data_IF_007938552614
#
_entry.id   IF_007938552614
#
_cell.length_a   1.000
_cell.length_b   1.000
_cell.length_c   1.000
_cell.angle_alpha   90.00
_cell.angle_beta   90.00
_cell.angle_gamma   90.00
#
_symmetry.space_group_name_H-M   'P 1'
#
loop_
_entity.id
_entity.type
_entity.pdbx_description
1 polymer ?
#
# COMPACT_ATOMS: atom_id res chain seq x y z
N UNK A 1 1.66 25.65 3.11
CA UNK A 1 1.80 24.33 3.04
C UNK A 1 2.17 24.35 1.53
N UNK A 2 2.99 23.67 1.14
CA UNK A 2 3.16 23.53 -0.61
C UNK A 2 1.92 22.34 -0.76
N UNK A 3 1.08 21.93 -1.50
CA UNK A 3 0.16 21.28 -2.21
C UNK A 3 1.17 20.35 -2.99
N UNK A 4 1.09 19.29 -2.85
CA UNK A 4 1.90 18.36 -3.22
C UNK A 4 1.44 18.44 -4.44
N UNK A 5 2.39 18.11 -5.79
CA UNK A 5 2.06 18.59 -7.46
C UNK A 5 1.18 17.09 -7.24
N UNK A 6 0.77 16.81 -8.51
CA UNK A 6 0.15 15.27 -8.97
C UNK A 6 1.37 14.51 -9.29
N UNK A 7 2.16 14.14 -8.13
CA UNK A 7 3.27 12.97 -8.37
C UNK A 7 2.81 11.68 -8.48
N UNK A 8 2.87 11.24 -9.59
CA UNK A 8 2.31 9.61 -9.60
C UNK A 8 3.47 8.57 -8.57
N UNK A 9 2.86 8.11 -8.27
CA UNK A 9 4.17 7.06 -7.62
C UNK A 9 4.05 5.50 -8.34
N UNK A 10 5.45 4.83 -8.47
CA UNK A 10 5.58 3.55 -8.40
C UNK A 10 4.35 2.79 -7.66
N UNK A 11 4.18 1.33 -8.06
CA UNK A 11 3.61 0.33 -7.36
C UNK A 11 4.14 0.43 -6.08
N UNK A 12 5.81 0.42 -5.59
CA UNK A 12 6.65 0.07 -4.97
C UNK A 12 6.50 1.23 -4.37
N UNK A 13 6.73 2.43 -4.52
CA UNK A 13 6.70 3.84 -3.94
C UNK A 13 5.55 4.04 -2.89
N UNK A 14 4.16 3.58 -3.55
CA UNK A 14 2.78 3.86 -2.96
C UNK A 14 2.99 2.53 -2.16
N UNK A 15 3.43 1.32 -2.30
CA UNK A 15 3.50 0.46 -0.94
C UNK A 15 4.12 0.83 0.22
N UNK A 16 5.15 1.31 -0.06
CA UNK A 16 6.52 2.29 1.06
C UNK A 16 5.41 2.97 1.58
N UNK A 17 4.57 4.02 0.93
CA UNK A 17 3.91 5.14 1.31
C UNK A 17 2.83 4.75 1.91
N UNK A 18 2.14 3.65 1.85
CA UNK A 18 1.31 2.70 3.23
C UNK A 18 1.38 2.46 4.05
N UNK A 19 2.62 1.96 4.15
CA UNK A 19 3.70 0.81 5.11
C UNK A 19 3.97 2.64 6.20
N UNK A 20 4.63 3.44 5.60
CA UNK A 20 5.05 4.56 6.48
C UNK A 20 3.82 5.08 7.14
N UNK A 21 2.58 4.92 6.39
CA UNK A 21 1.15 5.57 7.50
C UNK A 21 0.86 4.75 8.55
N UNK A 22 0.92 3.33 8.47
CA UNK A 22 0.43 2.50 9.29
C UNK A 22 1.31 2.58 10.32
N UNK A 23 2.81 2.40 9.98
CA UNK A 23 4.04 2.83 10.76
C UNK A 23 3.62 3.98 12.07
N UNK A 24 3.01 5.00 11.54
CA UNK A 24 2.73 6.16 12.08
C UNK A 24 1.31 5.67 13.14
N UNK A 25 0.32 4.79 12.97
CA UNK A 25 -0.69 4.90 12.87
C UNK A 25 -0.48 3.80 14.68
N UNK A 26 0.94 3.01 14.26
CA UNK A 26 0.99 2.33 15.25
C UNK A 26 1.62 2.79 16.72
N UNK A 27 2.74 3.66 16.10
CA UNK A 27 3.43 4.66 16.77
C UNK A 27 2.66 5.50 17.70
N UNK A 28 1.44 5.91 17.38
CA UNK A 28 0.85 6.57 17.82
C UNK A 28 -0.54 5.37 19.19
N UNK A 29 -0.70 4.27 18.48
CA UNK A 29 -1.95 3.62 18.81
C UNK A 29 -0.96 2.77 19.85
N UNK A 30 0.24 2.01 20.16
CA UNK A 30 0.71 0.88 20.48
C UNK A 30 0.01 -0.83 19.93
N UNK A 31 -0.74 -0.44 19.01
CA UNK A 31 -1.88 -1.75 18.94
C UNK A 31 -0.72 -2.50 18.36
N UNK A 32 -0.98 -4.14 19.43
CA UNK A 32 -0.12 -5.36 18.96
C UNK A 32 -0.68 -5.97 17.68
N UNK A 33 -2.08 -6.07 17.45
CA UNK A 33 -2.38 -5.96 16.08
C UNK A 33 -1.82 -5.69 14.42
N UNK A 34 -1.25 -4.26 15.10
CA UNK A 34 -1.15 -3.65 14.21
C UNK A 34 0.80 -3.77 13.65
N UNK A 35 1.09 -3.62 15.04
CA UNK A 35 2.66 -4.58 15.17
C UNK A 35 3.05 -5.32 14.72
N UNK A 36 2.17 -6.61 14.39
CA UNK A 36 2.39 -8.17 14.55
C UNK A 36 2.28 -7.82 12.70
N UNK A 37 1.13 -7.11 12.35
CA UNK A 37 0.63 -7.01 10.58
C UNK A 37 2.28 -6.10 9.98
N UNK A 38 2.66 -5.17 10.36
CA UNK A 38 3.82 -4.33 9.88
C UNK A 38 5.09 -4.99 10.12
N UNK A 39 5.12 -6.20 10.81
CA UNK A 39 5.99 -6.87 10.83
C UNK A 39 6.46 -8.06 9.49
N UNK A 40 5.28 -8.28 9.31
CA UNK A 40 5.21 -8.89 7.76
C UNK A 40 5.19 -8.23 6.99
N UNK A 41 4.41 -6.80 7.07
CA UNK A 41 4.87 -5.78 6.06
C UNK A 41 6.03 -5.19 5.61
N UNK A 42 6.75 -5.09 6.42
CA UNK A 42 8.45 -4.77 6.69
C UNK A 42 8.82 -4.74 5.39
N UNK A 43 9.33 -3.69 5.04
CA UNK A 43 10.65 -3.56 3.29
C UNK A 43 12.17 -4.55 3.83
N UNK A 44 11.92 -4.96 3.45
CA UNK A 44 13.69 -5.56 3.41
C UNK A 44 14.57 -5.43 1.85
N UNK A 45 15.70 -5.56 2.65
CA UNK A 45 16.67 -5.59 1.13
C UNK A 45 17.48 -7.02 1.51
N UNK A 46 17.68 -7.63 0.40
CA UNK A 46 18.79 -8.89 0.88
C UNK A 46 19.78 -9.12 -0.45
N UNK A 47 20.87 -9.73 -0.84
CA UNK A 47 21.53 -10.54 -1.60
C UNK A 47 20.54 -10.99 -3.07
N UNK A 48 19.95 -10.43 -3.73
CA UNK A 48 19.37 -10.85 -5.19
C UNK A 48 18.39 -10.47 -5.09
N UNK A 49 17.70 -9.07 -4.05
CA UNK A 49 16.38 -8.30 -3.63
C UNK A 49 16.03 -7.58 -3.12
N UNK A 50 14.80 -7.26 -3.12
CA UNK A 50 14.36 -6.35 -1.94
C UNK A 50 12.50 -7.03 -2.09
N UNK A 51 11.74 -6.70 -1.25
CA UNK A 51 10.15 -6.50 -0.97
C UNK A 51 9.82 -6.90 0.23
N UNK A 52 8.49 -6.67 0.91
CA UNK A 52 8.00 -7.10 2.00
C UNK A 52 8.88 -8.50 2.67
N UNK A 53 8.94 -8.45 3.95
CA UNK A 53 9.38 -9.62 4.69
C UNK A 53 8.21 -10.86 4.90
N UNK A 54 7.05 -10.50 4.71
CA UNK A 54 6.05 -12.19 4.06
C UNK A 54 6.13 -11.67 2.35
N UNK A 55 7.04 -12.43 1.50
CA UNK A 55 6.71 -12.49 0.38
C UNK A 55 5.23 -12.41 -0.59
N UNK A 56 4.07 -13.03 0.20
CA UNK A 56 2.62 -13.17 -0.30
C UNK A 56 2.64 -11.72 -0.16
N UNK A 57 2.74 -10.57 0.81
CA UNK A 57 2.06 -9.33 0.85
C UNK A 57 2.12 -8.49 -0.31
N UNK A 58 3.54 -9.09 -1.32
CA UNK A 58 3.77 -8.32 -2.50
C UNK A 58 2.53 -8.85 -3.54
N UNK A 59 2.26 -10.02 -3.35
CA UNK A 59 1.24 -10.00 -4.41
C UNK A 59 -0.05 -9.36 -4.18
N UNK A 60 -0.69 -9.70 -2.75
CA UNK A 60 -1.86 -8.90 -2.28
C UNK A 60 -1.57 -7.40 -2.69
N UNK A 61 -0.51 -6.50 -2.45
CA UNK A 61 -0.43 -5.50 -2.49
C UNK A 61 -1.00 -4.99 -4.11
N UNK A 62 -0.03 -6.01 -5.19
CA UNK A 62 -0.24 -5.70 -6.33
C UNK A 62 -1.67 -6.02 -6.90
N UNK A 63 -2.24 -6.60 -6.32
CA UNK A 63 -4.03 -6.93 -6.68
C UNK A 63 -4.49 -5.38 -5.99
N UNK A 64 -4.38 -5.42 -4.61
CA UNK A 64 -4.77 -4.07 -4.64
C UNK A 64 -4.64 -3.16 -5.31
N UNK A 65 -3.78 -2.32 -5.75
CA UNK A 65 -3.49 -1.31 -6.83
C UNK A 65 -4.00 -1.80 -8.15
N UNK A 66 -4.16 -2.51 -8.36
CA UNK A 66 -5.38 -3.24 -9.44
C UNK A 66 -6.37 -2.55 -9.71
N UNK A 67 -7.21 -3.54 -8.10
CA UNK A 67 -8.49 -2.88 -7.88
C UNK A 67 -8.47 -1.53 -7.63
N UNK A 68 -7.52 -0.69 -7.01
CA UNK A 68 -7.82 0.81 -6.97
C UNK A 68 -7.61 1.87 -8.52
N UNK A 69 -7.13 1.09 -9.37
CA UNK A 69 -6.63 1.80 -11.09
C UNK A 69 -7.98 1.31 -11.82
N UNK A 70 -8.35 -0.12 -11.83
CA UNK A 70 -9.84 -0.42 -12.37
C UNK A 70 -10.86 0.12 -12.02
N UNK A 71 -10.89 0.63 -10.72
CA UNK A 71 -12.50 1.22 -9.92
C UNK A 71 -12.72 2.91 -10.00
N UNK A 72 -11.56 3.31 -11.46
CA UNK A 72 -11.94 4.68 -11.99
C UNK A 72 -12.10 4.70 -13.25
N UNK A 73 -12.54 3.83 -13.89
CA UNK A 73 -13.23 3.47 -15.45
C UNK A 73 -14.44 3.08 -15.79
N UNK A 74 -14.68 2.67 -14.53
CA UNK A 74 -16.44 2.10 -14.82
C UNK A 74 -17.21 2.53 -13.45
N UNK A 75 -17.31 3.59 -12.91
CA UNK A 75 -18.22 4.64 -12.54
C UNK A 75 -19.31 5.61 -13.42
N UNK A 76 -19.45 4.83 -14.22
CA UNK A 76 -21.10 5.26 -14.79
C UNK A 76 -22.31 4.41 -14.34
N UNK A 77 -22.98 4.82 -13.96
CA UNK A 77 -24.40 4.45 -13.14
C UNK A 77 -25.00 3.40 -14.53
N UNK A 78 -25.02 2.34 -14.21
CA UNK A 78 -26.18 1.52 -15.19
C UNK A 78 -27.24 2.04 -15.56
N UNK A 79 -27.65 3.59 -16.79
CA UNK A 79 -28.99 3.66 -16.80
C UNK A 79 -29.83 2.67 -16.88
N UNK A 80 -30.57 3.06 -15.87
CA UNK A 80 -31.85 2.47 -15.54
C UNK A 80 -32.99 2.84 -17.15
N UNK A 81 -33.46 1.38 -17.86
CA UNK A 81 -34.17 1.80 -18.76
C UNK A 81 -35.27 0.91 -18.41
#
# INVERSE_FOLDING_TARGET
MEMMSEQKLTVEQAYRAMFYFLEHEYELTKSDELGGMLGSLSWQIWEGGHGPADPAAWQDWQDAVQKALTTNENAAPPDKQ
#
